data_IF_207815590268
#
_entry.id   IF_207815590268
#
_cell.length_a   1.000
_cell.length_b   1.000
_cell.length_c   1.000
_cell.angle_alpha   90.00
_cell.angle_beta   90.00
_cell.angle_gamma   90.00
#
_symmetry.space_group_name_H-M   'P 1'
#
loop_
_entity.id
_entity.type
_entity.pdbx_description
1 polymer ?
#
# COMPACT_ATOMS: atom_id res chain seq x y z
N UNK A 1 69.55 -5.55 20.12
CA UNK A 1 68.45 -5.88 19.97
C UNK A 1 69.16 -6.72 21.75
N UNK A 2 70.28 -6.58 22.50
CA UNK A 2 70.64 -6.70 23.34
C UNK A 2 69.72 -5.94 24.80
N UNK A 3 69.83 -4.23 24.53
CA UNK A 3 69.70 -3.56 25.25
C UNK A 3 67.98 -3.89 25.90
N UNK A 4 67.42 -3.75 24.86
CA UNK A 4 65.95 -4.25 25.16
C UNK A 4 65.62 -5.76 26.34
N UNK A 5 66.64 -6.43 25.72
CA UNK A 5 66.20 -7.82 26.50
C UNK A 5 66.86 -7.73 27.80
N UNK A 6 68.14 -7.52 27.98
CA UNK A 6 68.26 -7.08 29.54
C UNK A 6 67.87 -6.39 30.34
N UNK A 7 67.23 -5.02 30.17
CA UNK A 7 66.27 -4.28 30.64
C UNK A 7 64.57 -4.64 30.97
N UNK A 8 64.19 -5.52 30.32
CA UNK A 8 62.47 -6.22 29.65
C UNK A 8 61.96 -4.56 29.48
N UNK A 9 62.52 -4.11 28.65
CA UNK A 9 62.08 -2.81 28.33
C UNK A 9 61.30 -3.03 26.55
N UNK A 10 60.24 -2.91 26.68
CA UNK A 10 59.32 -2.68 25.04
C UNK A 10 60.22 -1.78 23.68
N UNK A 11 60.72 -2.00 23.13
CA UNK A 11 61.25 -1.33 21.83
C UNK A 11 60.37 0.47 21.92
N UNK A 12 59.12 0.22 21.55
CA UNK A 12 57.58 1.12 21.58
C UNK A 12 58.32 2.24 23.02
N UNK A 13 58.56 1.92 24.07
CA UNK A 13 58.93 2.83 24.81
C UNK A 13 60.29 3.32 24.83
N UNK A 14 60.96 2.79 24.59
CA UNK A 14 62.09 3.25 24.52
C UNK A 14 62.48 4.16 22.98
N UNK A 15 62.11 4.00 22.10
CA UNK A 15 61.17 4.85 20.67
C UNK A 15 60.27 6.19 21.23
N UNK A 16 59.43 5.96 21.94
CA UNK A 16 58.93 6.91 22.31
C UNK A 16 59.73 8.11 23.69
N UNK A 17 60.16 7.56 24.28
CA UNK A 17 61.13 8.12 25.04
C UNK A 17 62.48 8.96 24.37
N UNK A 18 62.59 8.46 23.23
CA UNK A 18 64.65 9.32 22.56
C UNK A 18 63.30 10.11 21.88
N UNK A 19 62.17 10.24 21.55
CA UNK A 19 61.20 11.38 20.66
C UNK A 19 61.21 12.32 21.47
N UNK A 20 61.01 12.41 23.13
CA UNK A 20 60.57 12.84 23.98
C UNK A 20 61.85 13.80 24.03
N UNK A 21 62.88 13.38 23.86
CA UNK A 21 64.66 14.03 24.96
C UNK A 21 64.66 15.38 24.07
N UNK A 22 63.94 15.57 23.12
CA UNK A 22 64.43 16.97 22.31
C UNK A 22 63.55 18.26 23.35
N UNK A 23 62.82 17.74 24.23
CA UNK A 23 61.65 19.05 24.87
C UNK A 23 61.78 17.98 26.34
N UNK A 24 62.80 19.10 26.95
CA UNK A 24 62.68 18.94 28.46
C UNK A 24 61.88 19.33 29.81
N UNK A 25 59.77 19.21 28.94
CA UNK A 25 58.91 19.66 29.42
C UNK A 25 57.88 18.66 28.93
N UNK A 26 58.16 17.84 28.51
CA UNK A 26 56.95 16.47 28.26
C UNK A 26 56.34 15.87 29.74
N UNK A 27 54.98 17.31 29.94
CA UNK A 27 54.45 16.97 31.09
C UNK A 27 52.98 15.75 31.16
N UNK A 28 53.22 14.94 31.54
CA UNK A 28 52.58 13.76 32.22
C UNK A 28 50.84 14.30 31.98
N UNK A 29 50.07 14.22 30.95
CA UNK A 29 49.10 14.72 30.69
C UNK A 29 47.78 13.79 30.92
N UNK A 30 48.20 12.45 31.63
CA UNK A 30 47.37 10.89 31.73
C UNK A 30 46.86 12.17 33.21
N UNK A 31 45.27 11.92 32.75
CA UNK A 31 44.10 12.25 34.14
C UNK A 31 44.05 13.61 33.43
N UNK A 32 44.22 14.52 33.10
CA UNK A 32 44.06 15.96 32.67
C UNK A 32 43.41 15.53 31.62
N UNK A 33 41.57 15.84 31.62
CA UNK A 33 40.91 16.36 30.63
C UNK A 33 40.79 17.86 30.27
N UNK A 34 41.83 18.11 29.51
CA UNK A 34 41.86 19.64 28.42
C UNK A 34 40.30 20.24 29.01
N UNK A 35 39.89 21.11 29.76
CA UNK A 35 38.83 21.15 29.78
C UNK A 35 37.59 21.07 28.60
N UNK A 36 37.02 20.23 28.31
CA UNK A 36 35.89 20.14 27.50
C UNK A 36 35.68 18.74 27.24
N UNK A 37 34.98 18.06 28.83
CA UNK A 37 33.51 17.22 28.19
C UNK A 37 32.89 18.13 27.23
N UNK A 38 32.88 18.17 26.07
CA UNK A 38 31.98 19.17 25.11
C UNK A 38 30.38 18.55 25.43
N UNK A 39 30.21 19.40 26.45
CA UNK A 39 28.49 19.20 26.87
C UNK A 39 27.99 19.82 25.81
N UNK A 40 27.43 19.22 25.39
CA UNK A 40 26.05 19.58 24.00
C UNK A 40 25.37 20.52 24.29
N UNK A 41 25.38 21.90 23.79
CA UNK A 41 24.97 22.92 24.06
C UNK A 41 23.32 23.02 24.09
N UNK A 42 22.40 23.31 24.83
CA UNK A 42 21.36 23.61 24.73
C UNK A 42 20.28 23.45 23.56
N UNK A 43 20.86 24.37 22.96
CA UNK A 43 20.76 24.87 20.95
C UNK A 43 21.16 23.60 20.38
N UNK A 44 22.33 23.06 20.56
CA UNK A 44 22.38 21.99 19.50
C UNK A 44 21.24 20.75 19.79
N UNK A 45 21.32 20.35 20.73
CA UNK A 45 20.23 19.52 21.69
C UNK A 45 18.74 19.96 20.75
N UNK A 46 18.56 21.73 20.83
CA UNK A 46 17.20 22.10 20.39
C UNK A 46 16.94 22.01 18.89
N UNK A 47 18.40 22.17 18.18
CA UNK A 47 18.38 21.61 16.95
C UNK A 47 18.12 20.52 16.16
N UNK A 48 18.88 19.23 16.93
CA UNK A 48 18.37 17.83 16.74
C UNK A 48 16.54 17.77 17.23
N UNK A 49 16.61 18.15 17.97
CA UNK A 49 14.76 17.88 18.30
C UNK A 49 13.94 18.43 16.90
N UNK A 50 14.26 19.49 16.81
CA UNK A 50 13.40 20.60 15.60
C UNK A 50 13.97 19.50 14.21
N UNK A 51 15.09 19.00 13.89
CA UNK A 51 15.04 18.02 13.20
C UNK A 51 14.45 16.93 13.24
N UNK A 52 14.22 16.32 14.25
CA UNK A 52 14.17 14.77 14.19
C UNK A 52 12.02 15.31 14.17
N UNK A 53 11.68 16.38 14.59
CA UNK A 53 10.13 16.98 14.34
C UNK A 53 9.54 17.46 13.36
N UNK A 54 10.53 17.10 12.72
CA UNK A 54 10.22 17.78 10.64
C UNK A 54 10.01 16.91 10.16
N UNK A 55 10.40 15.35 10.23
CA UNK A 55 9.70 14.43 9.91
C UNK A 55 8.10 14.24 10.00
N UNK A 56 7.18 13.87 9.01
CA UNK A 56 5.77 12.96 9.04
C UNK A 56 5.59 12.19 9.70
N UNK A 57 4.73 12.28 10.91
CA UNK A 57 5.06 11.10 11.79
C UNK A 57 3.16 10.81 11.45
N UNK A 58 3.16 9.66 11.46
CA UNK A 58 1.55 8.80 11.53
C UNK A 58 1.16 8.24 12.89
N UNK A 59 -0.16 8.26 13.18
CA UNK A 59 -0.47 7.57 14.43
C UNK A 59 -0.85 6.11 14.33
N UNK A 60 -0.87 5.46 14.73
CA UNK A 60 -1.37 4.07 15.16
C UNK A 60 -2.43 3.88 14.85
N UNK A 61 -3.12 3.91 13.66
CA UNK A 61 -4.81 3.87 13.15
C UNK A 61 -5.01 2.14 13.12
N UNK A 62 -4.40 1.04 14.13
CA UNK A 62 -4.62 0.02 14.31
C UNK A 62 -4.39 -0.65 15.18
N UNK A 63 -4.08 -0.18 16.53
CA UNK A 63 -4.15 -0.65 17.95
C UNK A 63 -4.52 0.44 19.11
N UNK A 64 -5.62 0.09 19.73
CA UNK A 64 -5.84 0.01 21.03
C UNK A 64 -5.72 1.22 21.38
N UNK A 65 -6.90 2.35 22.31
CA UNK A 65 -6.18 2.68 23.51
C UNK A 65 -5.40 2.92 24.03
N UNK A 66 -4.55 2.28 24.10
CA UNK A 66 -3.11 2.27 25.37
C UNK A 66 -1.73 2.46 24.83
N UNK A 67 -1.96 2.77 23.62
CA UNK A 67 -0.35 3.33 23.17
C UNK A 67 -0.49 4.84 22.54
N UNK A 68 0.32 5.71 23.32
CA UNK A 68 0.55 7.11 22.61
C UNK A 68 1.93 6.71 21.42
N UNK A 69 2.29 6.32 20.91
CA UNK A 69 3.24 5.90 19.95
C UNK A 69 3.01 6.32 18.42
N UNK A 70 3.94 7.22 18.43
CA UNK A 70 3.83 7.97 16.66
C UNK A 70 4.70 7.23 15.44
N UNK A 71 4.59 6.73 14.59
CA UNK A 71 5.28 6.50 13.75
C UNK A 71 6.05 6.97 12.60
N UNK A 72 7.30 6.91 12.13
CA UNK A 72 8.25 7.28 11.23
C UNK A 72 7.58 6.23 9.69
N UNK A 73 8.41 6.65 8.65
CA UNK A 73 7.90 6.19 7.02
C UNK A 73 8.95 4.77 7.23
N UNK A 74 8.80 3.94 6.39
CA UNK A 74 9.20 2.52 6.16
C UNK A 74 10.64 2.20 5.94
N UNK A 75 11.31 3.54 5.18
CA UNK A 75 12.09 3.62 4.47
C UNK A 75 13.06 4.91 5.18
N UNK A 76 12.58 5.49 6.68
CA UNK A 76 13.84 6.12 7.68
C UNK A 76 14.13 4.81 8.44
N UNK A 77 15.55 5.16 8.94
CA UNK A 77 16.37 4.77 9.83
C UNK A 77 16.31 5.68 10.66
N UNK A 78 16.98 6.08 11.74
CA UNK A 78 17.69 6.30 12.62
C UNK A 78 19.51 6.69 11.68
N UNK A 79 19.92 6.24 11.71
CA UNK A 79 20.91 6.31 10.40
C UNK A 79 20.94 7.59 9.42
N UNK A 80 19.79 7.05 8.21
CA UNK A 80 19.41 7.68 7.80
C UNK A 80 18.85 8.91 7.81
N UNK A 81 18.27 9.48 9.03
CA UNK A 81 18.09 10.73 9.71
C UNK A 81 19.33 11.56 10.34
N UNK A 82 20.47 10.56 10.87
CA UNK A 82 21.20 11.50 11.52
C UNK A 82 21.79 11.83 10.00
N UNK A 83 22.08 10.97 8.79
CA UNK A 83 22.58 11.49 7.57
C UNK A 83 22.03 12.59 7.04
N UNK A 84 20.79 12.68 7.01
CA UNK A 84 19.74 14.05 6.86
C UNK A 84 19.97 15.00 7.85
N UNK A 85 20.40 14.96 8.78
CA UNK A 85 20.61 16.16 9.82
C UNK A 85 22.11 16.40 9.78
N UNK A 86 23.01 15.80 9.19
CA UNK A 86 24.38 16.26 8.46
C UNK A 86 23.74 17.37 7.49
N UNK A 87 23.81 16.84 6.25
CA UNK A 87 23.20 17.85 5.46
C UNK A 87 22.54 19.23 5.87
N UNK A 88 21.31 19.03 6.80
CA UNK A 88 20.99 20.27 7.07
C UNK A 88 22.07 21.12 8.21
N UNK A 89 23.21 20.09 9.06
CA UNK A 89 24.05 20.98 9.59
C UNK A 89 24.69 21.81 9.00
N UNK A 90 25.18 21.04 7.33
CA UNK A 90 26.30 21.69 6.36
C UNK A 90 25.44 22.68 5.69
N UNK A 91 24.03 22.80 5.27
CA UNK A 91 23.27 23.90 4.83
C UNK A 91 23.45 25.00 5.90
N UNK A 92 22.96 24.99 7.13
CA UNK A 92 22.83 25.84 8.15
C UNK A 92 24.15 26.63 8.69
N UNK A 93 25.02 26.01 8.26
CA UNK A 93 26.76 26.13 8.66
C UNK A 93 27.01 26.18 10.64
N UNK A 94 26.20 24.82 10.91
CA UNK A 94 26.15 23.98 12.68
C UNK A 94 27.25 22.78 12.61
N UNK A 95 27.80 23.13 13.64
CA UNK A 95 28.67 21.40 13.93
C UNK A 95 27.87 20.80 14.13
N UNK A 96 27.84 19.45 13.81
CA UNK A 96 26.66 18.33 13.44
C UNK A 96 27.40 18.02 15.21
N UNK A 97 25.94 17.41 15.71
CA UNK A 97 26.65 16.01 16.80
C UNK A 97 26.79 15.02 16.48
N UNK A 98 27.72 14.47 16.94
CA UNK A 98 27.64 12.92 17.41
C UNK A 98 26.66 11.82 16.78
N UNK A 99 26.43 10.80 16.15
CA UNK A 99 25.44 10.15 15.73
C UNK A 99 25.01 9.57 17.55
N UNK A 100 25.55 9.01 18.29
CA UNK A 100 25.27 8.51 19.46
C UNK A 100 24.69 9.39 20.49
N UNK A 101 24.81 10.82 20.57
CA UNK A 101 24.11 11.96 20.92
C UNK A 101 22.46 12.06 20.10
N UNK A 102 22.54 11.89 18.88
CA UNK A 102 21.45 11.73 17.90
C UNK A 102 20.44 10.65 18.27
N UNK A 103 21.32 9.27 18.73
CA UNK A 103 20.44 8.19 19.13
C UNK A 103 20.25 8.60 20.36
N UNK A 104 20.73 8.87 21.18
CA UNK A 104 20.29 8.42 22.06
C UNK A 104 18.52 10.47 22.78
N UNK A 105 18.63 10.85 21.92
CA UNK A 105 17.98 12.00 21.75
C UNK A 105 16.52 11.29 21.34
N UNK A 106 16.94 10.70 20.68
CA UNK A 106 15.89 10.07 19.39
C UNK A 106 14.97 8.68 20.72
N UNK A 107 16.03 8.34 20.82
CA UNK A 107 15.38 7.25 21.76
C UNK A 107 14.90 7.80 23.42
N UNK A 108 15.62 8.72 23.55
CA UNK A 108 14.87 8.83 25.52
C UNK A 108 13.65 9.94 25.28
N UNK A 109 14.18 11.21 24.30
CA UNK A 109 13.30 12.35 24.19
C UNK A 109 11.97 12.39 23.87
N UNK A 110 11.62 11.30 22.10
CA UNK A 110 10.73 10.75 21.59
C UNK A 110 10.19 9.32 21.75
N UNK A 111 9.15 9.32 21.61
CA UNK A 111 8.10 8.10 21.82
C UNK A 111 8.14 7.81 19.95
N UNK A 112 8.85 7.39 19.19
CA UNK A 112 9.26 7.32 18.04
C UNK A 112 9.01 6.37 17.76
N UNK A 113 8.80 5.44 16.57
CA UNK A 113 9.17 3.96 16.16
C UNK A 113 8.96 4.01 14.55
N UNK A 114 10.09 3.58 13.88
CA UNK A 114 9.93 3.11 12.44
C UNK A 114 8.72 2.04 12.19
N UNK A 115 8.03 2.06 11.14
CA UNK A 115 6.95 1.97 10.66
C UNK A 115 7.46 0.13 10.35
N UNK A 116 7.21 -0.42 10.86
CA UNK A 116 7.48 -2.64 10.57
C UNK A 116 6.19 -3.00 10.12
N UNK A 117 5.67 -3.36 8.68
CA UNK A 117 4.19 -3.52 8.47
C UNK A 117 4.49 -5.53 9.16
N UNK A 118 3.92 -5.66 9.58
CA UNK A 118 3.93 -7.67 10.16
C UNK A 118 3.29 -8.02 9.09
N UNK A 119 3.36 -8.67 8.36
CA UNK A 119 3.37 -9.49 7.23
C UNK A 119 2.72 -10.61 7.31
N UNK A 120 1.27 -10.90 7.16
CA UNK A 120 0.64 -12.29 6.71
C UNK A 120 0.64 -12.96 8.38
N UNK A 121 0.19 -12.50 8.99
CA UNK A 121 0.43 -13.25 10.63
C UNK A 121 -1.50 -12.67 10.44
N UNK A 122 -2.38 -14.27 10.56
CA UNK A 122 -3.63 -13.97 11.12
C UNK A 122 -3.73 -13.42 12.49
N UNK A 123 -4.70 -12.58 12.57
CA UNK A 123 -4.61 -12.23 13.76
C UNK A 123 -5.69 -12.88 14.63
N UNK A 124 -6.11 -13.71 14.42
CA UNK A 124 -6.73 -14.80 14.87
C UNK A 124 -5.81 -15.85 15.66
N UNK A 125 -5.15 -16.58 14.76
CA UNK A 125 -4.18 -17.68 14.98
C UNK A 125 -3.31 -16.73 16.43
N UNK A 126 -2.58 -15.49 15.69
CA UNK A 126 -1.51 -15.02 16.82
C UNK A 126 -2.50 -14.63 18.31
N UNK A 127 -3.51 -14.47 17.65
CA UNK A 127 -4.23 -13.90 19.51
C UNK A 127 -4.67 -15.56 20.22
N UNK A 128 -5.04 -16.38 19.60
CA UNK A 128 -5.05 -17.73 19.85
C UNK A 128 -3.77 -18.59 20.50
N UNK A 129 -2.36 -18.33 20.06
CA UNK A 129 -1.40 -18.55 20.52
C UNK A 129 -0.82 -17.74 21.82
N UNK A 130 -1.84 -16.78 22.06
CA UNK A 130 -1.02 -16.18 23.02
C UNK A 130 -2.20 -16.13 24.37
N UNK A 131 -3.10 -16.77 23.93
CA UNK A 131 -4.19 -16.87 25.30
C UNK A 131 -3.45 -18.11 26.32
N UNK A 132 -3.88 -18.18 27.72
CA UNK A 132 -3.75 -19.30 28.65
C UNK A 132 -4.08 -20.37 28.01
N UNK A 133 -3.88 -21.66 28.64
CA UNK A 133 -4.23 -23.03 28.42
C UNK A 133 -5.34 -23.54 28.38
N UNK A 134 -5.95 -22.41 29.55
CA UNK A 134 -7.55 -22.79 29.69
C UNK A 134 -8.16 -21.89 29.05
N UNK A 135 -8.31 -20.85 28.15
CA UNK A 135 -8.68 -20.28 27.54
C UNK A 135 -8.46 -20.31 26.09
N UNK A 136 -7.78 -21.53 25.58
CA UNK A 136 -7.34 -22.43 24.58
C UNK A 136 -8.31 -23.30 24.44
N UNK A 137 -8.51 -24.32 25.54
CA UNK A 137 -9.37 -25.10 25.33
C UNK A 137 -10.38 -24.79 24.97
N UNK A 138 -10.90 -23.70 25.70
CA UNK A 138 -12.86 -22.89 25.42
C UNK A 138 -12.43 -22.66 24.21
N UNK A 139 -11.64 -22.35 23.30
CA UNK A 139 -11.61 -21.70 22.48
C UNK A 139 -11.20 -22.61 20.83
N UNK A 140 -10.91 -23.50 21.45
CA UNK A 140 -10.11 -24.49 20.26
C UNK A 140 -11.04 -25.15 19.53
N UNK A 141 -12.31 -25.31 19.56
CA UNK A 141 -13.18 -25.63 18.38
C UNK A 141 -13.24 -24.60 17.23
N UNK A 142 -13.45 -23.18 17.51
CA UNK A 142 -12.94 -21.94 17.04
C UNK A 142 -12.19 -22.11 16.00
N UNK A 143 -11.07 -22.45 16.83
CA UNK A 143 -9.79 -22.26 16.11
C UNK A 143 -9.80 -23.34 15.06
N UNK A 144 -10.37 -24.29 15.39
CA UNK A 144 -10.07 -25.84 14.32
C UNK A 144 -11.17 -25.49 13.70
N UNK A 145 -12.09 -25.13 13.77
CA UNK A 145 -13.05 -24.59 12.26
C UNK A 145 -12.51 -23.68 11.88
N UNK A 146 -11.93 -22.52 12.23
CA UNK A 146 -10.67 -21.65 11.30
C UNK A 146 -10.01 -21.79 10.27
N UNK A 147 -9.32 -23.02 11.10
CA UNK A 147 -8.49 -23.73 10.64
C UNK A 147 -8.67 -24.77 9.04
N UNK A 148 -9.89 -25.04 9.43
CA UNK A 148 -10.62 -25.93 8.47
C UNK A 148 -11.22 -25.14 7.43
N UNK A 149 -11.72 -24.05 7.45
CA UNK A 149 -12.03 -23.08 6.54
C UNK A 149 -11.08 -22.72 5.55
N UNK A 150 -9.53 -22.48 6.52
CA UNK A 150 -8.43 -21.70 5.57
C UNK A 150 -7.93 -22.84 4.78
N UNK A 151 -8.15 -24.20 5.41
CA UNK A 151 -8.43 -25.68 3.84
C UNK A 151 -9.21 -25.21 3.08
N UNK A 152 -10.39 -25.95 3.21
CA UNK A 152 -11.54 -25.42 2.36
C UNK A 152 -11.37 -24.63 1.24
N UNK A 153 -10.06 -23.13 2.05
CA UNK A 153 -10.45 -22.10 0.45
C UNK A 153 -9.28 -22.30 -0.10
N UNK A 154 -8.39 -22.80 0.30
CA UNK A 154 -7.25 -23.20 -0.68
C UNK A 154 -7.39 -24.44 -1.67
N UNK A 155 -7.84 -25.67 -0.70
CA UNK A 155 -8.70 -26.73 -2.03
C UNK A 155 -9.47 -26.35 -2.88
N UNK A 156 -10.69 -25.30 -2.49
CA UNK A 156 -11.60 -24.92 -3.77
C UNK A 156 -10.44 -24.30 -4.55
N UNK A 157 -9.81 -23.26 -4.00
CA UNK A 157 -9.02 -22.48 -4.96
C UNK A 157 -8.03 -22.93 -6.25
N UNK A 158 -7.79 -24.06 -5.46
CA UNK A 158 -7.18 -25.42 -6.36
C UNK A 158 -7.70 -25.97 -7.68
N UNK A 159 -8.66 -26.24 -7.04
CA UNK A 159 -9.87 -26.95 -8.16
C UNK A 159 -10.48 -26.36 -9.16
N UNK A 160 -10.48 -24.68 -8.41
CA UNK A 160 -11.31 -23.81 -9.73
C UNK A 160 -9.88 -23.61 -10.63
N UNK A 161 -8.92 -23.62 -10.03
CA UNK A 161 -7.36 -23.67 -10.89
C UNK A 161 -7.11 -24.60 -11.86
N UNK A 162 -7.72 -25.80 -11.46
CA UNK A 162 -7.95 -27.03 -12.56
C UNK A 162 -8.75 -26.96 -13.26
N UNK A 163 -9.94 -26.13 -12.78
CA UNK A 163 -11.11 -26.11 -14.11
C UNK A 163 -11.30 -25.35 -14.78
N UNK A 164 -10.22 -24.27 -14.24
CA UNK A 164 -10.20 -22.70 -15.08
C UNK A 164 -8.55 -23.42 -16.73
N UNK A 165 -8.13 -24.32 -16.43
CA UNK A 165 -6.87 -25.22 -17.27
C UNK A 165 -7.46 -25.55 -18.57
N UNK A 166 -8.77 -26.53 -18.22
CA UNK A 166 -9.95 -26.56 -19.22
C UNK A 166 -10.21 -25.65 -20.18
N UNK A 167 -9.98 -26.18 -21.26
CA UNK A 167 -10.65 -24.95 -22.32
C UNK A 167 -12.11 -25.11 -22.90
N UNK A 168 -12.51 -26.42 -22.25
CA UNK A 168 -13.72 -26.81 -22.41
C UNK A 168 -14.87 -26.35 -21.80
N UNK A 169 -14.76 -25.88 -20.40
CA UNK A 169 -15.01 -25.35 -19.44
C UNK A 169 -15.25 -23.83 -19.79
N UNK A 170 -14.68 -23.11 -20.35
CA UNK A 170 -14.84 -21.75 -20.79
C UNK A 170 -14.93 -21.01 -19.59
N UNK A 171 -13.90 -21.53 -18.16
CA UNK A 171 -14.00 -20.63 -16.61
C UNK A 171 -12.60 -19.98 -16.62
N UNK A 172 -12.72 -18.74 -16.35
CA UNK A 172 -11.94 -17.78 -15.85
C UNK A 172 -11.96 -17.30 -14.51
N UNK A 173 -10.77 -17.79 -13.82
CA UNK A 173 -10.61 -17.46 -12.29
C UNK A 173 -9.33 -16.61 -12.56
N UNK A 174 -9.59 -15.33 -11.57
CA UNK A 174 -8.75 -14.40 -11.10
C UNK A 174 -8.77 -13.91 -9.54
N UNK A 175 -7.16 -13.72 -9.86
CA UNK A 175 -7.30 -13.07 -8.38
C UNK A 175 -7.02 -11.52 -8.08
N UNK A 176 -7.58 -10.89 -7.66
CA UNK A 176 -6.83 -9.05 -7.75
C UNK A 176 -6.74 -8.62 -6.34
N UNK A 177 -5.80 -7.60 -6.66
CA UNK A 177 -5.66 -6.95 -5.08
C UNK A 177 -4.88 -5.56 -5.29
N UNK A 178 -5.12 -4.31 -4.38
CA UNK A 178 -4.51 -3.18 -4.77
C UNK A 178 -2.98 -3.07 -3.75
N UNK A 179 -2.77 -2.70 -4.68
CA UNK A 179 -1.29 -2.59 -4.00
C UNK A 179 -0.76 -1.40 -2.95
N UNK A 180 -0.47 -1.25 -2.24
CA UNK A 180 0.41 -0.47 -1.46
C UNK A 180 0.13 0.69 -2.18
N UNK A 181 0.01 1.82 -1.34
CA UNK A 181 0.15 3.18 -2.44
C UNK A 181 1.62 3.43 -2.42
N UNK A 182 1.87 4.19 -4.08
CA UNK A 182 3.15 4.34 -4.69
C UNK A 182 3.23 6.02 -4.10
N UNK A 183 4.13 6.32 -4.17
CA UNK A 183 4.92 7.86 -4.22
C UNK A 183 4.78 8.18 -5.28
N UNK A 184 4.55 9.66 -5.78
CA UNK A 184 5.27 10.52 -6.94
C UNK A 184 5.44 11.41 -6.34
N UNK A 185 6.62 12.27 -6.73
CA UNK A 185 8.05 11.84 -7.22
C UNK A 185 8.33 10.62 -5.47
N UNK A 186 9.11 9.62 -6.21
CA UNK A 186 10.14 8.23 -5.44
C UNK A 186 11.52 8.95 -5.75
N UNK A 187 12.08 9.73 -4.77
CA UNK A 187 13.34 10.03 -4.95
C UNK A 187 14.38 10.15 -3.20
N UNK A 188 15.63 9.95 -4.20
CA UNK A 188 16.49 9.51 -2.40
C UNK A 188 16.83 10.53 -2.51
N UNK A 189 17.02 11.97 -2.64
CA UNK A 189 17.35 13.10 -1.82
C UNK A 189 16.64 13.66 -0.61
N UNK A 190 17.49 14.27 -0.03
CA UNK A 190 17.34 14.58 1.65
C UNK A 190 16.00 15.48 1.62
N UNK A 191 15.97 16.24 0.41
CA UNK A 191 14.68 17.09 0.61
C UNK A 191 13.20 16.74 0.44
N UNK A 192 13.17 15.93 -0.42
CA UNK A 192 12.12 14.96 -0.82
C UNK A 192 11.55 14.40 0.45
N UNK A 193 12.03 13.90 1.42
CA UNK A 193 11.48 13.64 2.73
C UNK A 193 10.67 14.24 3.44
N UNK A 194 10.79 15.51 3.07
CA UNK A 194 9.88 16.47 3.93
C UNK A 194 8.72 17.10 3.30
N UNK A 195 8.48 16.96 1.85
CA UNK A 195 7.46 17.40 1.03
C UNK A 195 6.21 16.17 1.24
N UNK A 196 4.96 16.51 0.84
CA UNK A 196 3.99 15.56 1.06
C UNK A 196 4.33 15.08 -0.67
N UNK A 197 3.86 14.31 -0.85
CA UNK A 197 3.76 13.80 -2.29
C UNK A 197 2.56 12.88 -2.77
N UNK A 198 2.55 12.77 -4.26
CA UNK A 198 1.25 12.31 -5.08
C UNK A 198 1.21 10.96 -4.53
N UNK A 199 0.24 10.24 -4.22
CA UNK A 199 -0.37 8.82 -4.38
C UNK A 199 -0.72 8.48 -5.46
N UNK A 200 -0.01 6.96 -5.76
CA UNK A 200 -0.29 6.72 -7.14
C UNK A 200 -0.55 4.83 -7.15
N UNK A 201 -2.16 4.78 -7.01
CA UNK A 201 -2.37 3.79 -6.93
C UNK A 201 -2.34 2.50 -8.23
N UNK A 202 -1.80 1.54 -7.74
CA UNK A 202 -2.14 0.25 -9.03
C UNK A 202 -2.92 -0.82 -8.32
N UNK A 203 -3.92 -1.28 -9.26
CA UNK A 203 -5.01 -2.48 -8.91
C UNK A 203 -4.42 -3.74 -9.94
N UNK A 204 -4.05 -4.78 -9.39
CA UNK A 204 -3.90 -5.80 -10.21
C UNK A 204 -4.39 -7.00 -10.15
N UNK A 205 -4.80 -7.59 -11.77
CA UNK A 205 -5.73 -8.30 -11.81
C UNK A 205 -4.83 -9.54 -12.31
N UNK A 206 -4.72 -10.60 -11.83
CA UNK A 206 -3.75 -12.00 -12.48
C UNK A 206 -4.60 -12.97 -12.49
N UNK A 207 -4.46 -13.52 -13.78
CA UNK A 207 -5.28 -14.88 -14.16
C UNK A 207 -4.87 -16.02 -13.92
N UNK A 208 -5.28 -17.08 -12.98
CA UNK A 208 -4.68 -18.18 -12.38
C UNK A 208 -4.44 -19.29 -13.14
N UNK A 209 -5.01 -19.33 -14.51
CA UNK A 209 -4.54 -20.00 -16.15
C UNK A 209 -3.56 -19.78 -16.75
N UNK A 210 -3.77 -18.45 -17.34
CA UNK A 210 -2.72 -17.87 -18.10
C UNK A 210 -1.12 -17.28 -17.63
N UNK A 211 -1.50 -17.21 -16.22
CA UNK A 211 -0.65 -16.01 -15.24
C UNK A 211 -0.48 -14.91 -15.94
N UNK A 212 -1.40 -14.51 -16.91
CA UNK A 212 -1.41 -12.98 -17.19
C UNK A 212 -1.40 -11.82 -16.63
N UNK A 213 -1.23 -10.80 -16.30
CA UNK A 213 -1.49 -9.76 -15.34
C UNK A 213 -1.86 -8.85 -15.67
N UNK A 214 -3.02 -7.90 -15.82
CA UNK A 214 -3.05 -6.95 -15.57
C UNK A 214 -3.28 -5.66 -14.80
N UNK A 215 -2.95 -4.79 -14.67
CA UNK A 215 -2.77 -3.64 -13.81
C UNK A 215 -3.40 -2.54 -14.52
N UNK A 216 -3.72 -1.84 -13.46
CA UNK A 216 -5.09 -0.73 -13.57
C UNK A 216 -4.20 0.23 -12.92
N UNK A 217 -3.57 1.26 -13.82
CA UNK A 217 -2.55 2.26 -12.57
C UNK A 217 -3.69 4.32 -12.68
N UNK A 218 -3.46 4.55 -11.61
CA UNK A 218 -4.16 5.94 -11.75
C UNK A 218 -3.62 6.70 -10.28
N UNK A 219 -3.59 7.83 -10.51
CA UNK A 219 -2.96 8.56 -9.42
C UNK A 219 -4.60 9.45 -8.46
N UNK A 220 -3.99 10.04 -6.97
CA UNK A 220 -5.10 10.62 -6.74
C UNK A 220 -5.90 11.80 -7.18
N UNK A 221 -5.13 12.48 -8.44
CA UNK A 221 -5.85 13.60 -8.98
C UNK A 221 -6.89 13.17 -9.68
N UNK A 222 -7.03 11.65 -10.56
CA UNK A 222 -7.45 11.10 -11.13
C UNK A 222 -9.22 10.82 -10.66
N UNK A 223 -8.59 9.37 -9.67
CA UNK A 223 -9.46 9.01 -9.18
C UNK A 223 -9.13 8.80 -7.47
N UNK A 224 -10.23 8.86 -6.76
CA UNK A 224 -9.92 8.19 -5.31
C UNK A 224 -9.48 6.66 -5.46
N UNK A 225 -9.51 5.39 -4.35
CA UNK A 225 -9.46 4.40 -3.86
C UNK A 225 -10.91 3.82 -3.97
N UNK A 226 -11.88 3.83 -3.66
CA UNK A 226 -12.88 3.42 -3.34
C UNK A 226 -13.45 2.24 -4.29
N UNK A 227 -14.59 2.01 -3.63
CA UNK A 227 -15.31 0.59 -4.54
C UNK A 227 -15.65 0.75 -5.74
N UNK A 228 -16.13 2.36 -6.28
CA UNK A 228 -16.79 2.46 -7.50
C UNK A 228 -15.36 1.95 -8.44
N UNK A 229 -14.05 2.67 -8.09
CA UNK A 229 -12.71 2.44 -8.98
C UNK A 229 -12.34 0.93 -8.74
N UNK A 230 -12.74 0.58 -7.93
CA UNK A 230 -11.58 -0.85 -8.44
C UNK A 230 -13.34 -1.68 -8.99
N UNK A 231 -14.09 -1.65 -8.89
CA UNK A 231 -15.61 -1.87 -9.43
C UNK A 231 -14.96 -1.87 -10.89
N UNK A 232 -14.77 -0.33 -11.08
CA UNK A 232 -14.56 -0.04 -12.72
C UNK A 232 -13.20 -0.70 -13.36
N UNK A 233 -12.52 -0.65 -12.79
CA UNK A 233 -11.31 -1.48 -13.05
C UNK A 233 -11.63 -3.24 -13.63
N UNK A 234 -12.10 -3.67 -12.33
CA UNK A 234 -12.90 -5.54 -13.00
C UNK A 234 -14.02 -4.93 -13.84
N UNK A 235 -14.58 -4.31 -14.13
CA UNK A 235 -15.92 -4.17 -15.16
C UNK A 235 -15.30 -3.79 -16.31
N UNK A 236 -14.11 -3.34 -16.63
CA UNK A 236 -13.01 -2.93 -17.94
C UNK A 236 -12.74 -4.39 -18.16
N UNK A 237 -11.81 -4.99 -17.30
CA UNK A 237 -11.64 -6.44 -17.83
C UNK A 237 -12.74 -7.39 -17.66
N UNK A 238 -13.66 -7.23 -17.25
CA UNK A 238 -15.17 -8.35 -17.67
C UNK A 238 -15.23 -7.99 -19.00
N UNK A 239 -15.32 -7.02 -19.52
CA UNK A 239 -15.72 -6.51 -20.99
C UNK A 239 -15.42 -7.50 -21.79
N UNK A 240 -13.62 -7.16 -21.90
CA UNK A 240 -12.73 -7.35 -22.96
C UNK A 240 -12.65 -9.36 -22.42
N UNK A 241 -13.29 -10.05 -21.65
CA UNK A 241 -13.32 -11.13 -21.23
C UNK A 241 -13.92 -12.39 -22.19
N UNK A 242 -14.31 -11.94 -22.88
CA UNK A 242 -15.02 -13.16 -24.28
C UNK A 242 -16.63 -13.96 -23.72
N UNK A 243 -16.42 -14.60 -23.95
CA UNK A 243 -17.84 -15.31 -23.76
C UNK A 243 -17.18 -16.33 -22.63
N UNK A 244 -17.60 -16.80 -21.57
CA UNK A 244 -17.62 -17.34 -20.52
C UNK A 244 -18.46 -18.07 -19.60
N UNK A 245 -18.44 -19.15 -19.31
CA UNK A 245 -19.45 -20.07 -18.53
C UNK A 245 -19.13 -19.74 -17.37
N UNK A 246 -18.19 -19.58 -16.69
CA UNK A 246 -18.51 -18.58 -15.45
C UNK A 246 -16.53 -18.01 -15.00
N UNK A 247 -16.86 -16.70 -14.23
CA UNK A 247 -16.06 -16.09 -14.11
C UNK A 247 -15.41 -16.29 -12.34
N UNK A 248 -15.02 -16.30 -12.05
CA UNK A 248 -14.46 -16.68 -10.52
C UNK A 248 -13.25 -15.67 -10.22
N UNK A 249 -13.31 -15.03 -9.06
CA UNK A 249 -13.21 -13.54 -8.17
C UNK A 249 -12.51 -14.22 -7.28
N UNK A 250 -11.21 -14.07 -6.94
CA UNK A 250 -10.60 -14.11 -5.71
C UNK A 250 -10.10 -12.51 -4.75
N UNK A 251 -10.61 -12.53 -3.79
CA UNK A 251 -10.01 -11.46 -3.13
C UNK A 251 -10.09 -10.72 -1.91
N UNK A 252 -9.31 -9.66 -1.09
CA UNK A 252 -9.32 -9.58 0.30
C UNK A 252 -10.70 -9.24 0.84
N UNK A 253 -11.13 -9.64 1.97
CA UNK A 253 -12.03 -9.49 2.92
C UNK A 253 -12.80 -7.78 2.74
N UNK A 254 -12.48 -6.97 1.98
CA UNK A 254 -12.37 -5.25 2.34
C UNK A 254 -13.43 -5.04 1.77
N UNK A 255 -14.31 -4.22 3.04
CA UNK A 255 -15.56 -3.56 2.84
C UNK A 255 -15.85 -2.31 2.26
N UNK A 256 -14.69 -2.04 2.51
CA UNK A 256 -14.86 -0.37 1.76
C UNK A 256 -14.32 -0.58 -0.14
N UNK A 257 -13.73 -1.71 -0.51
CA UNK A 257 -13.84 -1.65 -2.09
C UNK A 257 -14.61 -2.44 -2.43
N UNK A 258 -14.50 -4.23 -1.90
CA UNK A 258 -14.94 -4.90 -2.87
C UNK A 258 -16.03 -5.32 -1.86
N UNK A 259 -15.93 -5.95 -0.44
CA UNK A 259 -17.45 -6.19 -0.22
C UNK A 259 -18.64 -5.58 0.64
N UNK A 260 -19.20 -4.89 -0.76
CA UNK A 260 -20.30 -3.98 -0.82
C UNK A 260 -21.30 -4.15 -1.63
N UNK A 261 -22.53 -3.10 -1.64
CA UNK A 261 -23.12 -3.44 -2.93
C UNK A 261 -23.15 -2.90 -4.48
N UNK A 262 -22.31 -1.96 -4.40
CA UNK A 262 -21.70 -1.13 -5.41
C UNK A 262 -21.08 -1.87 -6.55
N UNK A 263 -20.15 -2.99 -5.83
CA UNK A 263 -19.62 -3.77 -6.78
C UNK A 263 -19.93 -5.20 -6.59
N UNK A 264 -21.39 -5.76 -6.19
CA UNK A 264 -22.23 -6.65 -6.54
C UNK A 264 -23.14 -6.52 -7.76
N UNK A 265 -23.47 -5.06 -8.06
CA UNK A 265 -24.37 -4.25 -8.71
C UNK A 265 -23.07 -4.26 -10.04
N UNK A 266 -22.01 -3.93 -10.34
CA UNK A 266 -21.24 -4.37 -11.04
C UNK A 266 -20.93 -5.72 -11.35
N UNK A 267 -21.10 -6.53 -10.68
CA UNK A 267 -21.35 -7.98 -11.17
C UNK A 267 -22.46 -8.51 -11.67
N UNK A 268 -23.30 -7.89 -11.05
CA UNK A 268 -25.16 -8.18 -12.06
C UNK A 268 -25.05 -7.75 -13.55
N UNK A 269 -24.44 -6.50 -13.37
CA UNK A 269 -24.49 -5.38 -14.21
C UNK A 269 -23.53 -6.08 -15.52
N UNK A 270 -22.94 -7.31 -15.32
CA UNK A 270 -21.80 -7.62 -16.44
C UNK A 270 -22.51 -8.58 -16.48
N UNK A 271 -22.89 -9.93 -15.62
CA UNK A 271 -23.89 -11.16 -16.50
C UNK A 271 -24.96 -10.82 -17.20
N UNK A 272 -25.47 -9.73 -16.97
CA UNK A 272 -26.55 -9.09 -18.06
C UNK A 272 -26.32 -8.79 -19.32
N UNK A 273 -25.31 -7.70 -19.35
CA UNK A 273 -24.47 -6.93 -20.61
C UNK A 273 -23.78 -7.89 -21.20
N UNK A 274 -22.48 -8.68 -20.98
CA UNK A 274 -21.44 -9.20 -21.41
C UNK A 274 -21.90 -11.03 -21.65
N UNK A 275 -21.76 -11.95 -22.26
CA UNK A 275 -21.43 -13.37 -22.59
C UNK A 275 -20.81 -13.87 -21.65
N UNK A 276 -21.25 -13.43 -20.20
CA UNK A 276 -20.90 -14.09 -19.11
C UNK A 276 -21.86 -14.85 -18.48
N UNK A 277 -21.91 -15.94 -18.10
CA UNK A 277 -23.18 -16.71 -17.39
C UNK A 277 -22.97 -16.61 -16.16
N UNK A 278 -21.94 -16.21 -15.33
CA UNK A 278 -22.22 -16.68 -13.96
C UNK A 278 -21.34 -15.92 -13.38
N UNK A 279 -20.91 -15.30 -12.64
CA UNK A 279 -19.87 -14.87 -11.82
C UNK A 279 -19.65 -15.51 -10.59
N UNK A 280 -18.92 -15.68 -9.65
CA UNK A 280 -18.72 -15.89 -8.22
C UNK A 280 -17.77 -15.16 -7.83
N UNK A 281 -17.61 -14.77 -6.24
CA UNK A 281 -16.82 -13.60 -5.80
C UNK A 281 -16.62 -14.55 -4.38
N UNK A 282 -15.52 -14.98 -4.76
CA UNK A 282 -14.76 -15.71 -3.07
C UNK A 282 -14.00 -14.69 -2.70
N UNK A 283 -13.95 -14.77 -1.46
CA UNK A 283 -12.88 -13.66 -0.32
C UNK A 283 -11.86 -14.90 0.55
N UNK A 284 -10.86 -14.23 0.88
CA UNK A 284 -9.82 -14.75 1.46
C UNK A 284 -9.96 -14.82 3.07
N UNK A 285 -9.67 -16.00 3.47
CA UNK A 285 -10.05 -15.80 4.90
C UNK A 285 -8.63 -14.43 5.51
N UNK A 286 -9.04 -13.98 6.59
CA UNK A 286 -8.28 -13.27 7.19
C UNK A 286 -6.94 -13.59 7.57
N UNK A 287 -6.04 -13.01 7.46
CA UNK A 287 -4.42 -12.88 7.63
C UNK A 287 -4.13 -15.02 7.16
N UNK A 288 -4.70 -15.22 6.19
CA UNK A 288 -4.48 -16.45 5.53
C UNK A 288 -4.19 -16.45 3.98
N UNK A 289 -4.45 -15.31 3.52
CA UNK A 289 -4.13 -15.28 1.60
C UNK A 289 -2.94 -15.26 1.45
N UNK A 290 -2.99 -16.39 0.52
CA UNK A 290 -1.36 -16.32 -0.35
C UNK A 290 -2.31 -16.22 -2.10
N UNK A 291 -1.87 -14.97 -2.22
CA UNK A 291 -2.60 -14.42 -2.98
C UNK A 291 -1.24 -13.96 -3.65
N UNK A 292 -1.88 -14.18 -5.43
CA UNK A 292 -0.84 -13.94 -6.86
C UNK A 292 -0.67 -12.80 -7.16
N UNK A 293 -1.71 -11.94 -6.50
CA UNK A 293 -1.16 -10.29 -6.71
C UNK A 293 0.28 -9.51 -5.46
N UNK A 294 0.38 -10.60 -4.34
CA UNK A 294 1.60 -10.43 -3.45
C UNK A 294 2.72 -10.65 -4.22
N UNK A 295 2.77 -10.93 -4.73
CA UNK A 295 4.09 -12.11 -5.70
C UNK A 295 4.16 -10.55 -7.09
N UNK A 296 3.10 -10.33 -7.71
CA UNK A 296 3.10 -9.19 -9.14
C UNK A 296 4.04 -7.98 -7.94
N UNK A 297 3.19 -7.70 -7.11
CA UNK A 297 3.47 -6.52 -5.83
C UNK A 297 4.77 -6.98 -5.60
N UNK A 298 5.55 -7.86 -4.83
CA UNK A 298 7.31 -7.76 -4.54
C UNK A 298 7.74 -7.68 -5.64
N UNK A 299 7.61 -8.44 -7.32
CA UNK A 299 8.36 -7.89 -7.74
C UNK A 299 8.43 -6.08 -8.66
N UNK A 300 7.17 -5.57 -8.30
CA UNK A 300 7.51 -4.61 -8.49
C UNK A 300 8.34 -3.28 -7.66
N UNK A 301 7.94 -3.95 -6.31
CA UNK A 301 8.50 -3.35 -5.14
C UNK A 301 10.21 -3.64 -5.54
N UNK A 302 10.57 -4.56 -5.76
CA UNK A 302 11.61 -5.17 -5.42
C UNK A 302 12.52 -4.40 -6.88
N UNK A 303 12.15 -4.80 -8.15
CA UNK A 303 12.53 -3.55 -9.25
C UNK A 303 12.82 -2.05 -8.82
N UNK A 304 11.25 -1.32 -8.54
CA UNK A 304 11.71 -0.09 -8.16
C UNK A 304 12.69 0.66 -6.93
N UNK A 305 13.01 -0.91 -6.00
CA UNK A 305 13.46 -0.09 -4.75
C UNK A 305 14.66 1.17 -5.04
N UNK A 306 15.35 0.91 -6.10
CA UNK A 306 16.79 1.54 -6.38
C UNK A 306 16.24 2.12 -7.81
N UNK A 307 15.16 2.48 -8.20
CA UNK A 307 14.52 3.35 -9.07
C UNK A 307 14.44 4.44 -8.57
N UNK A 308 14.94 6.01 -9.16
CA UNK A 308 13.86 7.31 -8.95
C UNK A 308 12.60 6.99 -9.89
N UNK A 309 11.64 8.04 -9.42
CA UNK A 309 10.59 7.63 -10.00
C UNK A 309 10.08 9.24 -9.82
N UNK A 310 10.11 10.27 -11.05
CA UNK A 310 9.40 11.58 -10.98
C UNK A 310 8.01 12.07 -11.09
N UNK A 311 7.26 11.03 -12.21
CA UNK A 311 6.00 11.35 -12.61
C UNK A 311 5.15 10.13 -12.36
N UNK A 312 3.75 10.09 -12.47
CA UNK A 312 3.03 9.20 -12.67
C UNK A 312 3.33 8.42 -13.73
N UNK A 313 3.71 8.71 -14.69
CA UNK A 313 3.65 7.67 -16.06
C UNK A 313 4.75 7.18 -15.93
N UNK A 314 5.91 7.70 -15.68
CA UNK A 314 7.28 6.76 -14.68
C UNK A 314 6.71 5.28 -14.27
N UNK A 315 5.84 5.34 -13.33
CA UNK A 315 5.18 3.94 -12.52
C UNK A 315 4.61 3.13 -13.63
N UNK A 316 3.97 3.36 -14.51
CA UNK A 316 3.92 2.57 -16.00
C UNK A 316 5.13 1.65 -16.69
N UNK A 317 6.08 2.86 -17.27
CA UNK A 317 7.35 1.49 -17.32
C UNK A 317 7.77 1.20 -16.70
N UNK A 318 7.85 1.59 -15.44
CA UNK A 318 8.46 1.02 -14.17
C UNK A 318 8.10 -0.65 -14.09
N UNK A 319 6.24 -0.48 -13.92
CA UNK A 319 5.58 -1.60 -13.85
C UNK A 319 5.61 -2.74 -14.91
N UNK A 320 5.66 -2.09 -16.14
CA UNK A 320 5.96 -2.92 -17.21
C UNK A 320 7.38 -3.28 -17.56
N UNK A 321 8.34 -2.81 -17.12
CA UNK A 321 9.66 -3.39 -16.98
C UNK A 321 10.06 -4.54 -15.93
N UNK A 322 9.29 -4.04 -15.02
CA UNK A 322 9.62 -5.23 -13.57
C UNK A 322 9.68 -6.78 -13.76
N UNK A 323 8.71 -7.22 -14.96
CA UNK A 323 8.75 -8.75 -15.14
C UNK A 323 9.53 -8.85 -16.27
N UNK A 324 10.51 -9.67 -16.41
CA UNK A 324 11.57 -10.06 -16.83
C UNK A 324 11.37 -11.02 -17.95
N UNK A 325 10.33 -11.98 -17.15
CA UNK A 325 9.42 -13.36 -17.95
C UNK A 325 8.16 -13.03 -18.16
N UNK A 326 7.97 -13.75 -20.00
CA UNK A 326 6.88 -13.28 -20.18
C UNK A 326 6.14 -14.21 -19.27
N UNK A 327 4.37 -14.30 -19.28
CA UNK A 327 4.13 -12.96 -20.04
C UNK A 327 4.41 -11.51 -19.53
N UNK A 328 4.69 -10.50 -19.42
CA UNK A 328 4.42 -9.19 -19.55
C UNK A 328 3.72 -9.05 -18.70
N UNK A 329 3.63 -7.63 -17.91
CA UNK A 329 2.46 -7.00 -17.12
C UNK A 329 2.07 -5.73 -17.88
N UNK A 330 0.53 -6.48 -18.41
CA UNK A 330 -0.18 -5.33 -19.35
C UNK A 330 -0.61 -4.41 -18.26
N UNK A 331 -0.23 -2.86 -18.83
CA UNK A 331 -0.16 -1.89 -18.13
C UNK A 331 -1.20 -0.81 -18.39
N UNK A 332 -2.80 -0.48 -17.87
CA UNK A 332 -3.62 0.72 -18.31
C UNK A 332 -3.87 1.79 -17.63
N UNK A 333 -3.66 2.83 -17.99
CA UNK A 333 -3.86 4.21 -17.33
C UNK A 333 -5.34 4.33 -17.15
N UNK A 334 -6.07 4.69 -15.79
CA UNK A 334 -7.47 4.89 -15.35
C UNK A 334 -7.68 6.24 -15.31
N UNK A 335 -8.08 7.32 -16.02
CA UNK A 335 -8.39 8.57 -16.06
C UNK A 335 -9.81 8.60 -15.39
N UNK A 336 -9.85 9.59 -15.03
CA UNK A 336 -11.21 9.89 -14.06
C UNK A 336 -12.27 10.08 -14.91
N UNK A 337 -12.47 10.18 -16.29
CA UNK A 337 -14.07 10.39 -17.33
C UNK A 337 -14.02 8.29 -17.36
N UNK A 338 -13.33 7.55 -17.57
CA UNK A 338 -13.45 6.23 -17.27
C UNK A 338 -14.43 5.52 -15.81
N UNK A 339 -14.54 6.24 -14.85
CA UNK A 339 -14.73 5.70 -13.66
C UNK A 339 -16.16 5.88 -13.26
N UNK A 340 -17.03 4.36 -13.25
CA UNK A 340 -18.68 4.76 -13.22
C UNK A 340 -18.89 4.56 -11.89
N UNK A 341 -19.86 5.27 -11.91
CA UNK A 341 -20.25 5.65 -10.27
C UNK A 341 -21.52 4.13 -9.86
N UNK A 342 -21.19 3.25 -9.86
CA UNK A 342 -22.02 2.07 -9.12
C UNK A 342 -22.62 2.37 -8.32
N UNK A 343 -22.39 3.24 -7.29
CA UNK A 343 -23.27 4.02 -6.21
C UNK A 343 -24.56 4.53 -6.61
N UNK A 344 -24.20 5.04 -7.64
CA UNK A 344 -25.58 6.05 -8.38
C UNK A 344 -26.46 4.50 -8.85
N UNK A 345 -25.74 4.03 -9.78
CA UNK A 345 -26.83 2.99 -10.44
C UNK A 345 -27.33 1.72 -9.31
N UNK A 346 -26.61 1.39 -8.05
CA UNK A 346 -26.84 0.86 -7.02
C UNK A 346 -28.40 1.32 -6.20
N UNK A 347 -27.93 2.68 -6.41
CA UNK A 347 -28.93 3.22 -5.49
C UNK A 347 -30.24 3.73 -6.46
N UNK A 348 -30.01 3.60 -7.81
CA UNK A 348 -31.43 3.73 -8.64
C UNK A 348 -31.86 2.36 -9.05
N UNK A 349 -31.44 0.91 -8.82
CA UNK A 349 -32.04 -0.53 -8.83
C UNK A 349 -32.22 -1.27 -7.47
N UNK A 350 -31.86 -0.78 -6.84
CA UNK A 350 -31.37 -1.87 -5.25
C UNK A 350 -32.82 -0.96 -4.29
N UNK A 351 -33.51 -1.82 -4.05
CA UNK A 351 -34.66 -1.56 -2.84
C UNK A 351 -34.27 -2.19 -2.09
N UNK A 352 -34.52 -3.25 -2.04
CA UNK A 352 -33.50 -4.58 -0.77
C UNK A 352 -32.35 -3.96 -1.14
N UNK A 353 -32.18 -4.05 0.64
CA UNK A 353 -30.04 -4.19 0.98
C UNK A 353 -29.89 -4.31 1.90
N UNK A 354 -30.57 -5.59 2.82
CA UNK A 354 -30.95 -5.96 4.12
C UNK A 354 -31.48 -7.27 4.03
N UNK A 355 -32.31 -7.83 3.63
CA UNK A 355 -32.79 -8.59 3.87
C UNK A 355 -33.00 -10.02 2.55
N UNK A 356 -32.56 -10.95 3.05
CA UNK A 356 -32.94 -12.05 1.96
C UNK A 356 -34.39 -12.59 1.85
N UNK A 357 -34.58 -14.03 1.09
CA UNK A 357 -35.69 -14.34 0.67
C UNK A 357 -36.45 -14.62 1.85
N UNK A 358 -36.04 -15.33 3.13
CA UNK A 358 -36.63 -16.22 4.16
C UNK A 358 -36.58 -14.81 5.15
N UNK A 359 -36.35 -13.47 5.00
CA UNK A 359 -36.61 -12.25 5.69
C UNK A 359 -36.04 -11.82 6.21
N UNK A 360 -34.79 -12.77 6.42
CA UNK A 360 -33.34 -12.75 7.72
C UNK A 360 -32.48 -11.29 6.85
N UNK A 361 -31.83 -10.69 8.07
CA UNK A 361 -31.42 -9.76 7.79
C UNK A 361 -29.58 -10.20 7.51
N UNK A 362 -29.05 -9.72 6.12
CA UNK A 362 -28.13 -10.27 5.63
C UNK A 362 -26.58 -10.05 5.99
N UNK A 363 -25.80 -10.42 6.46
CA UNK A 363 -24.64 -10.33 6.96
C UNK A 363 -23.45 -9.98 6.26
N UNK A 364 -23.45 -8.59 5.61
CA UNK A 364 -22.19 -8.64 4.39
C UNK A 364 -20.81 -8.85 4.82
N UNK A 365 -20.48 -8.30 6.12
CA UNK A 365 -19.30 -8.33 6.81
C UNK A 365 -19.22 -10.05 6.76
N UNK A 366 -19.71 -10.84 7.04
CA UNK A 366 -19.53 -12.45 7.33
C UNK A 366 -19.62 -13.22 6.01
N UNK A 367 -20.32 -12.52 4.82
CA UNK A 367 -20.64 -13.24 3.47
C UNK A 367 -19.13 -13.39 3.05
N UNK A 368 -18.76 -14.95 2.63
CA UNK A 368 -17.63 -15.60 2.14
C UNK A 368 -17.52 -15.57 0.67
N UNK A 369 -18.87 -15.80 -0.12
CA UNK A 369 -18.95 -16.15 -1.30
C UNK A 369 -20.66 -15.63 -1.27
N UNK A 370 -20.68 -14.50 -2.48
CA UNK A 370 -21.28 -13.95 -3.83
C UNK A 370 -21.15 -14.64 -5.29
N UNK A 371 -22.38 -15.41 -5.22
CA UNK A 371 -22.79 -15.36 -6.83
C UNK A 371 -23.77 -14.66 -7.43
N UNK A 372 -23.76 -14.74 -9.18
CA UNK A 372 -24.14 -13.58 -9.67
C UNK A 372 -24.49 -14.36 -10.51
N UNK A 373 -26.33 -14.38 -11.64
CA UNK A 373 -26.63 -15.69 -12.39
C UNK A 373 -26.97 -14.54 -13.37
N UNK A 374 -26.88 -14.85 -15.16
CA UNK A 374 -27.43 -14.49 -16.09
C UNK A 374 -28.78 -14.88 -16.56
N UNK A 375 -29.41 -16.01 -16.08
CA UNK A 375 -30.39 -16.63 -16.21
C UNK A 375 -31.57 -15.52 -14.91
N UNK A 376 -30.51 -15.28 -13.87
CA UNK A 376 -31.33 -14.59 -12.69
C UNK A 376 -30.69 -13.57 -12.23
N UNK A 377 -31.23 -12.39 -12.76
CA UNK A 377 -29.90 -11.13 -12.54
C UNK A 377 -30.86 -10.42 -11.77
N UNK A 378 -31.96 -10.65 -10.73
CA UNK A 378 -32.46 -9.95 -9.66
C UNK A 378 -32.06 -10.21 -8.30
N UNK A 379 -31.55 -11.23 -8.26
CA UNK A 379 -31.06 -12.07 -7.40
C UNK A 379 -29.67 -12.35 -6.84
N UNK A 380 -29.06 -12.03 -6.00
CA UNK A 380 -27.27 -11.96 -5.45
C UNK A 380 -27.64 -13.56 -4.28
N UNK A 381 -27.04 -14.44 -4.97
CA UNK A 381 -26.75 -15.74 -4.00
C UNK A 381 -25.53 -15.67 -3.15
N UNK A 382 -25.69 -15.92 -2.20
CA UNK A 382 -24.24 -16.02 -0.92
C UNK A 382 -24.45 -16.73 -0.04
N UNK A 383 -23.10 -17.04 0.65
CA UNK A 383 -22.90 -18.18 1.30
C UNK A 383 -21.92 -17.52 2.21
N UNK A 384 -22.18 -17.84 3.33
CA UNK A 384 -21.26 -17.58 4.76
C UNK A 384 -20.37 -18.53 4.94
N UNK A 385 -19.96 -19.92 4.79
CA UNK A 385 -19.64 -21.28 4.70
C UNK A 385 -19.25 -21.53 3.29
N UNK A 386 -18.31 -22.36 2.97
CA UNK A 386 -17.75 -23.05 1.72
C UNK A 386 -18.95 -24.25 1.36
N UNK A 387 -19.07 -24.53 2.18
CA UNK A 387 -20.01 -25.64 3.07
C UNK A 387 -21.41 -25.90 2.63
N UNK A 388 -21.66 -24.34 3.18
CA UNK A 388 -23.33 -24.04 2.83
C UNK A 388 -23.81 -23.61 1.37
N UNK A 389 -25.34 -24.29 1.84
CA UNK A 389 -26.25 -23.87 0.70
C UNK A 389 -26.18 -22.38 0.00
N UNK A 390 -26.27 -21.83 -1.13
CA UNK A 390 -26.80 -20.34 -1.59
C UNK A 390 -27.92 -20.03 -0.46
N UNK A 391 -27.85 -18.76 0.27
CA UNK A 391 -28.93 -17.84 0.21
C UNK A 391 -29.30 -17.08 -0.75
N UNK A 392 -30.60 -16.85 -1.10
CA UNK A 392 -31.01 -16.28 -2.04
C UNK A 392 -31.10 -14.38 -1.28
N UNK A 393 -30.61 -13.18 -1.99
CA UNK A 393 -30.99 -12.14 -1.36
C UNK A 393 -31.68 -11.22 -2.89
N UNK A 394 -33.41 -10.93 -3.20
CA UNK A 394 -33.65 -10.28 -4.13
C UNK A 394 -32.98 -8.83 -3.84
N UNK A 395 -32.67 -8.02 -4.63
CA UNK A 395 -32.58 -6.60 -4.94
C UNK A 395 -33.44 -5.77 -5.19
N UNK A 396 -34.82 -6.16 -5.38
CA UNK A 396 -35.83 -5.54 -5.78
C UNK A 396 -36.90 -6.10 -4.05
N UNK A 397 -37.66 -5.05 -3.34
CA UNK A 397 -38.55 -5.23 -2.22
C UNK A 397 -39.90 -4.46 -2.81
N UNK A 398 -40.04 -3.96 -3.77
CA UNK A 398 -40.77 -3.03 -4.53
C UNK A 398 -41.03 -2.46 -6.22
N UNK A 399 -42.28 -2.39 -5.96
CA UNK A 399 -42.54 -2.37 -8.43
C UNK A 399 -42.06 -1.26 -8.47
N UNK A 400 -41.55 -0.38 -7.88
CA UNK A 400 -40.63 1.41 -8.69
C UNK A 400 -39.51 1.50 -8.83
N UNK A 401 -38.70 0.62 -9.81
CA UNK A 401 -36.82 1.15 -9.92
C UNK A 401 -36.61 0.00 -11.06
N UNK A 402 -36.20 1.07 -11.64
CA UNK A 402 -35.35 1.16 -12.99
C UNK A 402 -34.65 0.21 -13.09
N UNK A 403 -34.95 -0.72 -14.09
CA UNK A 403 -34.45 -2.21 -14.19
C UNK A 403 -32.88 -1.98 -14.85
N UNK A 404 -32.36 -2.69 -14.38
CA UNK A 404 -30.70 -3.05 -14.25
C UNK A 404 -30.22 -2.43 -16.14
N UNK A 405 -30.79 -3.83 -16.37
CA UNK A 405 -30.48 -3.58 -18.08
C UNK A 405 -30.88 -2.18 -18.78
N UNK A 406 -31.68 -1.17 -18.03
CA UNK A 406 -31.75 -0.49 -19.30
C UNK A 406 -30.83 1.00 -18.53
N UNK A 407 -29.97 0.54 -17.74
CA UNK A 407 -29.33 2.24 -16.68
C UNK A 407 -28.25 2.01 -17.61
N UNK A 408 -28.08 3.42 -18.03
CA UNK A 408 -26.93 3.96 -18.41
C UNK A 408 -26.05 4.14 -17.36
N UNK A 409 -24.65 3.75 -17.71
CA UNK A 409 -23.92 3.81 -16.60
C UNK A 409 -23.44 5.50 -16.70
N UNK A 410 -23.34 6.14 -15.42
CA UNK A 410 -22.87 7.47 -15.25
C UNK A 410 -21.44 7.45 -15.13
N UNK A 411 -20.63 8.59 -15.13
CA UNK A 411 -19.55 8.37 -14.92
C UNK A 411 -19.35 9.25 -13.37
N UNK A 412 -18.61 9.01 -12.22
CA UNK A 412 -18.16 9.65 -10.65
C UNK A 412 -17.67 10.93 -11.06
N UNK A 413 -16.76 11.09 -11.64
CA UNK A 413 -15.72 12.32 -11.68
C UNK A 413 -16.21 13.37 -13.25
N UNK A 414 -16.89 14.62 -12.28
CA UNK A 414 -17.09 15.44 -13.66
C UNK A 414 -15.92 16.17 -14.35
N UNK A 415 -14.98 16.31 -13.00
CA UNK A 415 -13.43 16.90 -13.42
C UNK A 415 -12.63 16.39 -12.68
N UNK A 416 -11.35 16.56 -12.37
CA UNK A 416 -10.03 15.95 -11.66
C UNK A 416 -10.52 15.69 -10.17
N UNK A 417 -9.69 15.36 -9.37
CA UNK A 417 -10.00 15.12 -7.83
C UNK A 417 -8.67 16.20 -7.53
N UNK A 418 -9.67 17.20 -6.70
CA UNK A 418 -8.74 18.37 -6.62
C UNK A 418 -7.83 17.68 -5.11
N UNK A 419 -6.58 18.46 -5.23
CA UNK A 419 -5.16 17.85 -4.27
C UNK A 419 -5.33 18.99 -3.01
N UNK A 420 -4.80 18.43 -1.78
CA UNK A 420 -4.73 19.69 -0.76
C UNK A 420 -3.73 20.54 -1.52
N UNK A 421 -4.07 22.09 -1.25
CA UNK A 421 -3.37 23.09 -1.15
C UNK A 421 -2.12 22.87 -0.72
N UNK A 422 -1.63 22.42 0.32
CA UNK A 422 -0.29 22.45 0.63
C UNK A 422 0.29 20.97 -0.02
N UNK A 423 -0.32 20.62 -0.56
CA UNK A 423 0.56 19.07 -1.00
C UNK A 423 0.69 19.77 -2.55
N UNK A 424 -0.16 20.38 -3.46
CA UNK A 424 0.01 21.16 -4.46
C UNK A 424 0.97 22.45 -4.23
N UNK A 425 1.56 23.05 -3.04
CA UNK A 425 2.72 23.53 -3.22
C UNK A 425 3.85 23.06 -3.28
N UNK A 426 3.66 21.91 -2.13
CA UNK A 426 5.19 20.90 -1.79
C UNK A 426 5.38 20.17 -3.38
N UNK A 427 4.94 19.66 -4.17
CA UNK A 427 4.44 18.98 -5.52
C UNK A 427 5.30 20.24 -6.31
N UNK A 428 4.63 21.58 -7.02
CA UNK A 428 5.00 22.64 -7.41
C UNK A 428 6.59 22.41 -7.24
N UNK A 429 6.90 22.84 -5.57
CA UNK A 429 8.66 22.92 -5.03
C UNK A 429 9.73 21.86 -5.95
N UNK A 430 8.87 20.54 -5.77
CA UNK A 430 9.59 19.53 -6.12
C UNK A 430 10.14 19.49 -7.45
N UNK A 431 8.64 20.13 -8.47
CA UNK A 431 8.95 20.23 -9.55
C UNK A 431 10.25 21.24 -10.18
N UNK A 432 9.78 21.92 -9.58
CA UNK A 432 10.85 23.54 -9.81
C UNK A 432 12.87 22.81 -9.36
N UNK A 433 12.89 22.56 -8.26
CA UNK A 433 13.82 21.45 -8.11
C UNK A 433 14.56 20.71 -9.12
N UNK A 434 13.52 19.25 -9.44
CA UNK A 434 14.15 18.28 -9.72
C UNK A 434 13.41 17.98 -11.39
N UNK A 435 12.73 18.93 -11.85
CA UNK A 435 12.19 18.13 -12.96
C UNK A 435 12.95 19.53 -14.01
N UNK A 436 13.33 19.00 -14.53
CA UNK A 436 14.02 20.16 -16.08
C UNK A 436 12.49 20.08 -16.79
N UNK A 437 12.57 21.29 -17.47
CA UNK A 437 10.81 21.83 -17.89
C UNK A 437 11.22 20.78 -19.14
N UNK A 438 10.25 19.62 -19.56
CA UNK A 438 9.51 19.15 -20.52
C UNK A 438 8.48 18.66 -20.14
N UNK A 439 7.73 18.00 -18.85
CA UNK A 439 6.66 17.29 -18.82
C UNK A 439 5.63 18.54 -18.21
N UNK A 440 4.44 18.28 -19.05
CA UNK A 440 3.12 18.74 -18.58
C UNK A 440 2.65 17.63 -17.75
N UNK A 441 2.74 18.33 -16.05
CA UNK A 441 2.28 17.85 -14.93
C UNK A 441 1.20 18.99 -15.12
N UNK A 442 -0.44 18.57 -15.37
CA UNK A 442 -1.42 19.20 -15.05
C UNK A 442 -1.82 18.80 -13.53
N UNK A 443 -1.83 19.60 -12.62
CA UNK A 443 -3.10 19.88 -11.28
C UNK A 443 -3.88 20.59 -11.45
N UNK A 444 -4.67 20.62 -10.19
CA UNK A 444 -6.20 21.31 -10.46
C UNK A 444 -6.35 21.70 -9.25
N UNK A 445 -6.22 22.92 -8.40
CA UNK A 445 -5.93 23.87 -7.06
C UNK A 445 -7.72 23.70 -6.81
N UNK A 446 -7.94 23.79 -6.04
CA UNK A 446 -9.54 23.96 -4.89
C UNK A 446 -9.93 25.72 -5.03
N UNK A 447 -8.75 26.09 -5.47
CA UNK A 447 -9.29 27.84 -5.04
C UNK A 447 -9.58 28.92 -6.45
N UNK A 448 -8.84 28.00 -7.61
CA UNK A 448 -8.58 28.75 -9.26
C UNK A 448 -9.09 27.23 -10.09
N UNK A 449 -10.34 27.97 -11.60
CA UNK A 449 -10.60 27.11 -12.38
C UNK A 449 -9.12 27.15 -12.87
N UNK A 450 -8.86 26.26 -13.64
CA UNK A 450 -7.72 25.86 -14.85
C UNK A 450 -6.97 27.04 -15.29
N UNK A 451 -6.18 27.09 -13.90
CA UNK A 451 -4.50 27.82 -14.20
C UNK A 451 -3.92 26.99 -15.80
N UNK A 452 -4.35 27.25 -16.73
CA UNK A 452 -3.24 26.81 -17.92
C UNK A 452 -2.05 27.61 -17.43
N UNK A 453 -1.03 27.36 -17.10
CA UNK A 453 0.42 28.30 -17.43
C UNK A 453 1.18 27.02 -18.95
N UNK A 454 0.60 28.07 -19.89
CA UNK A 454 2.11 27.16 -21.48
C UNK A 454 2.93 27.92 -20.74
N UNK A 455 4.13 27.42 -20.42
CA UNK A 455 5.01 28.12 -20.54
C UNK A 455 6.32 27.07 -21.62
N UNK A 456 5.77 28.20 -22.80
CA UNK A 456 6.40 27.63 -23.74
C UNK A 456 7.94 28.23 -23.71
N UNK A 457 9.05 27.96 -23.71
CA UNK A 457 10.20 28.32 -23.87
C UNK A 457 10.35 27.87 -25.54
N UNK A 458 9.98 29.36 -26.54
CA UNK A 458 10.53 29.18 -27.99
C UNK A 458 11.28 29.87 -27.63
N UNK A 459 12.37 29.21 -28.48
CA UNK A 459 13.49 30.09 -29.33
C UNK A 459 14.86 29.30 -29.59
N UNK A 460 14.55 28.69 -30.90
CA UNK A 460 16.50 28.57 -31.46
C UNK A 460 17.21 27.26 -31.13
#
# INVERSE_FOLDING_TARGET
>A
MFFLKTLDIGEKTVSNTLNKDNDNKAHDRRGHKLGQATKITKDQRQFVRDHINSFPTVESHYCRKTSSRKYLAKDLSIRKMFNLYLEKCEQEEKDPVKYWTYDQIFGNEFNLGFHRPKKDICTFCDSYSKLSEEEKDTKKDQHSQHLQRKEQARNQKKLDKERSMKAEEKIKVINFDLQKVLITPKLFVSDAYYSRKLSTYNLSVFDLASKEVKCYLWNESEAKRGSCEIATCLYKYMKDAGELNEMILYSDSCTGQQRNLPFSIMCLYCVMHYPINKITHNYFERGHSQMEGDSVHATIENYTKKLEIYSPDDWKTAIESSKQKSPKYDVTEVKNSCIIDFKECASSVVSNRRKDITGDCVQWNKVHSFQYRKEDPENIYFKYQYSDEYRVMNIKSRRRVVSLQNNELKTLYQTKVPISASKYADLMSLCNIYLTMDEEITFQSPIHQTSRMIVTKVVL
#
